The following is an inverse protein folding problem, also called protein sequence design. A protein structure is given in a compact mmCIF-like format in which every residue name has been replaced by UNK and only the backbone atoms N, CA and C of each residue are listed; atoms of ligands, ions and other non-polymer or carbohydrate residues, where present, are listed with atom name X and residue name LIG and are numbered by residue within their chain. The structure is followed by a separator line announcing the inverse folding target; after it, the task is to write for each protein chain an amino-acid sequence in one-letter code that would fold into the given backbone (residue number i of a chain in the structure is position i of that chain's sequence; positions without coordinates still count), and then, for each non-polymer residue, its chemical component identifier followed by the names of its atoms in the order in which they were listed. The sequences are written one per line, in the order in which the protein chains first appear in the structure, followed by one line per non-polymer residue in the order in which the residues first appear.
data_IF_957552153702
#
_entry.id   IF_957552153702
#
_cell.length_a   1.000
_cell.length_b   1.000
_cell.length_c   1.000
_cell.angle_alpha   90.00
_cell.angle_beta   90.00
_cell.angle_gamma   90.00
#
_symmetry.space_group_name_H-M   'P 1'
#
loop_
_entity.id
_entity.type
_entity.pdbx_description
1 polymer ?
#
# COMPACT_ATOMS: atom_id res chain seq x y z
N UNK A 1 16.12 -21.96 7.03
CA UNK A 1 15.36 -21.93 8.00
C UNK A 1 15.28 -20.42 8.66
N UNK A 2 14.94 -19.69 7.67
CA UNK A 2 15.42 -18.09 7.92
C UNK A 2 14.16 -17.78 9.37
N UNK A 3 14.59 -17.56 10.54
CA UNK A 3 13.45 -16.65 11.03
C UNK A 3 14.50 -16.75 12.30
N UNK A 4 15.13 -15.83 12.55
CA UNK A 4 15.80 -14.68 13.30
C UNK A 4 16.59 -13.50 13.01
N UNK A 5 15.70 -12.53 12.53
CA UNK A 5 16.41 -11.24 13.10
C UNK A 5 14.80 -10.01 12.69
N UNK A 6 14.78 -9.26 13.57
CA UNK A 6 13.78 -8.19 13.61
C UNK A 6 12.20 -8.25 13.48
N UNK A 7 11.66 -8.72 14.35
CA UNK A 7 10.42 -8.60 14.37
C UNK A 7 9.98 -6.87 14.21
N UNK A 8 9.55 -6.34 12.91
CA UNK A 8 8.65 -5.15 12.39
C UNK A 8 7.75 -4.83 13.39
N UNK A 9 7.99 -3.77 14.45
CA UNK A 9 6.67 -3.15 15.31
C UNK A 9 5.77 -3.62 14.78
N UNK A 10 4.64 -2.97 15.28
CA UNK A 10 2.73 -3.51 14.72
C UNK A 10 3.14 -1.98 13.60
N UNK A 11 3.76 -0.79 14.19
CA UNK A 11 3.50 0.25 13.41
C UNK A 11 4.77 0.63 12.26
N UNK A 12 5.49 -0.23 11.96
CA UNK A 12 6.41 -0.51 10.87
C UNK A 12 5.51 -0.94 10.06
N UNK A 13 5.24 -2.53 10.60
CA UNK A 13 4.45 -3.42 10.14
C UNK A 13 2.93 -2.98 8.94
N UNK A 14 2.27 -1.94 9.88
CA UNK A 14 1.43 -1.42 9.51
C UNK A 14 1.88 0.03 8.40
N UNK A 15 2.56 0.04 8.39
CA UNK A 15 2.95 1.38 7.25
C UNK A 15 3.23 0.64 6.38
N UNK A 16 3.84 -0.30 6.16
CA UNK A 16 4.55 -1.09 5.19
C UNK A 16 3.22 -1.56 4.28
N UNK A 17 2.06 -2.28 4.90
CA UNK A 17 0.86 -2.95 4.66
C UNK A 17 0.78 -1.12 4.03
N UNK A 18 0.04 -0.18 4.29
CA UNK A 18 -0.53 0.93 3.73
C UNK A 18 0.44 1.20 2.33
N UNK A 19 1.74 1.26 2.80
CA UNK A 19 2.46 1.67 1.59
C UNK A 19 2.11 0.85 0.44
N UNK A 20 2.19 -0.77 0.61
CA UNK A 20 1.23 -1.31 -0.24
C UNK A 20 0.50 -1.40 -0.84
N UNK A 21 -0.71 -0.93 -0.67
CA UNK A 21 -1.95 -0.33 -0.51
C UNK A 21 -1.76 0.77 -1.64
N UNK A 22 -1.39 1.38 -1.29
CA UNK A 22 -1.18 2.64 -2.06
C UNK A 22 -0.19 2.03 -3.98
N UNK A 23 0.76 1.06 -3.91
CA UNK A 23 1.55 0.71 -5.11
C UNK A 23 0.75 0.11 -5.53
N UNK A 24 -0.63 -0.75 -4.74
CA UNK A 24 -1.28 -1.95 -5.63
C UNK A 24 -2.55 -0.80 -6.05
N UNK A 25 -2.89 0.29 -5.86
CA UNK A 25 -3.49 1.19 -5.90
C UNK A 25 -3.14 1.54 -7.32
N UNK A 26 -1.91 2.13 -7.17
CA UNK A 26 -1.35 2.77 -8.76
C UNK A 26 -1.12 1.54 -9.56
N UNK A 27 -0.88 0.84 -9.73
CA UNK A 27 -0.88 -0.40 -10.44
C UNK A 27 -2.42 -0.95 -11.20
N UNK A 28 -3.26 -0.74 -10.48
CA UNK A 28 -4.65 -0.85 -10.81
C UNK A 28 -5.08 0.37 -11.87
N UNK A 29 -4.40 1.67 -11.64
CA UNK A 29 -4.84 2.75 -12.47
C UNK A 29 -3.86 2.45 -13.66
N UNK A 30 -2.86 1.89 -13.57
CA UNK A 30 -1.57 1.91 -14.99
C UNK A 30 -2.60 0.99 -15.57
N UNK A 31 -2.93 -0.31 -15.37
CA UNK A 31 -3.68 -1.49 -15.95
C UNK A 31 -4.78 -0.88 -16.40
N UNK A 32 -5.37 -0.60 -15.98
CA UNK A 32 -6.81 0.01 -16.13
C UNK A 32 -6.95 1.07 -17.71
N UNK A 33 -6.24 2.30 -17.19
CA UNK A 33 -5.49 2.92 -18.05
C UNK A 33 -5.27 2.58 -19.30
N UNK A 34 -4.55 1.72 -19.07
CA UNK A 34 -4.05 0.47 -20.55
C UNK A 34 -5.53 -0.01 -21.28
N UNK A 35 -6.06 -0.66 -20.61
CA UNK A 35 -7.49 -1.40 -21.27
C UNK A 35 -8.13 -0.65 -21.73
N UNK A 36 -8.47 0.50 -21.03
CA UNK A 36 -9.49 1.49 -21.43
C UNK A 36 -9.08 2.27 -23.02
N UNK A 37 -7.54 2.54 -23.25
CA UNK A 37 -7.10 3.41 -23.98
C UNK A 37 -6.70 2.31 -25.04
N UNK A 38 -6.12 1.07 -24.86
CA UNK A 38 -5.98 0.08 -25.91
C UNK A 38 -6.44 0.25 -27.64
N UNK A 39 -5.80 0.75 -28.15
CA UNK A 39 -6.15 0.57 -29.87
C UNK A 39 -7.32 1.78 -30.08
N UNK A 40 -7.39 2.83 -28.95
CA UNK A 40 -7.60 4.17 -29.17
C UNK A 40 -7.19 5.21 -29.51
N UNK A 41 -5.88 5.06 -28.85
CA UNK A 41 -4.42 6.14 -28.84
C UNK A 41 -3.30 5.16 -29.05
N UNK A 42 -2.19 6.14 -29.43
CA UNK A 42 -1.24 5.35 -29.67
C UNK A 42 -0.18 5.27 -28.45
N UNK A 43 0.34 4.50 -28.15
CA UNK A 43 1.36 3.95 -27.29
C UNK A 43 1.81 5.04 -26.16
N UNK A 44 2.54 5.83 -27.11
CA UNK A 44 3.09 7.26 -26.56
C UNK A 44 2.14 8.02 -25.56
N UNK A 45 0.70 7.91 -25.96
CA UNK A 45 -0.31 8.97 -25.52
C UNK A 45 -0.46 8.10 -24.18
N UNK A 46 -0.69 6.53 -24.46
CA UNK A 46 -0.89 5.91 -22.92
C UNK A 46 0.08 5.82 -21.81
N UNK A 47 1.45 5.90 -22.44
CA UNK A 47 2.60 6.23 -21.56
C UNK A 47 2.13 7.34 -20.54
N UNK A 48 2.41 8.29 -21.09
CA UNK A 48 2.00 10.03 -20.80
C UNK A 48 0.88 9.69 -19.62
N UNK A 49 -0.63 8.84 -19.91
CA UNK A 49 -1.68 8.79 -19.17
C UNK A 49 -1.56 8.23 -18.36
N UNK A 50 -0.51 6.52 -18.32
CA UNK A 50 -0.33 6.00 -16.85
C UNK A 50 0.57 7.57 -16.16
N UNK A 51 1.48 7.78 -16.31
CA UNK A 51 2.49 8.74 -15.62
C UNK A 51 2.03 9.51 -14.83
N UNK A 52 0.43 10.26 -14.95
CA UNK A 52 -0.27 10.92 -14.52
C UNK A 52 -0.51 10.56 -13.32
N UNK A 53 -1.32 8.79 -13.58
CA UNK A 53 -1.80 8.11 -12.13
C UNK A 53 -1.17 7.74 -11.36
N UNK A 54 0.29 7.78 -11.27
CA UNK A 54 1.01 7.08 -10.38
C UNK A 54 1.16 8.20 -9.07
N UNK A 55 1.06 7.80 -8.01
CA UNK A 55 2.04 8.49 -7.08
C UNK A 55 3.36 8.56 -6.52
N UNK A 56 3.65 8.99 -6.28
CA UNK A 56 5.46 9.46 -6.09
C UNK A 56 6.68 7.94 -6.10
N UNK A 57 5.76 7.32 -5.46
CA UNK A 57 6.41 5.77 -5.22
C UNK A 57 6.56 5.55 -6.53
N UNK A 58 5.52 5.46 -7.37
CA UNK A 58 5.87 4.63 -8.25
C UNK A 58 6.09 5.72 -9.67
N UNK A 59 5.79 6.76 -9.59
CA UNK A 59 6.84 8.03 -10.75
C UNK A 59 8.20 7.47 -10.77
N UNK A 60 9.26 7.12 -9.95
CA UNK A 60 10.06 6.83 -9.95
C UNK A 60 10.77 5.14 -10.29
N UNK A 61 9.46 4.72 -10.86
CA UNK A 61 9.81 3.62 -11.35
C UNK A 61 9.40 3.33 -12.83
N UNK A 62 9.73 4.09 -13.81
CA UNK A 62 9.82 4.23 -15.24
C UNK A 62 9.46 3.33 -15.88
N UNK A 63 9.77 2.04 -15.18
CA UNK A 63 9.90 0.39 -15.99
C UNK A 63 8.60 -0.44 -15.97
N UNK A 64 8.62 -0.16 -14.32
CA UNK A 64 6.46 -0.43 -14.16
C UNK A 64 5.80 -0.01 -14.59
N UNK A 65 5.54 1.59 -15.29
CA UNK A 65 5.07 2.26 -15.57
C UNK A 65 4.80 2.52 -17.07
N UNK A 66 5.51 2.18 -17.50
CA UNK A 66 6.02 1.94 -18.84
C UNK A 66 5.70 0.45 -19.73
N UNK A 67 5.87 -0.41 -18.26
CA UNK A 67 5.87 -1.88 -18.43
C UNK A 67 4.68 -2.44 -19.21
N UNK A 68 4.69 -3.96 -19.64
CA UNK A 68 3.38 -4.68 -20.37
C UNK A 68 2.50 -4.68 -19.47
N UNK A 69 1.32 -4.94 -20.06
CA UNK A 69 0.08 -5.81 -18.92
C UNK A 69 0.40 -6.95 -18.42
N UNK A 70 1.11 -7.94 -19.00
CA UNK A 70 1.32 -9.49 -18.36
C UNK A 70 2.57 -8.94 -17.24
N UNK A 71 2.79 -8.29 -17.30
CA UNK A 71 3.82 -7.60 -15.90
C UNK A 71 3.37 -7.15 -15.10
N UNK A 72 2.20 -5.98 -15.36
CA UNK A 72 1.46 -5.75 -14.12
C UNK A 72 0.87 -5.97 -13.89
N UNK A 73 0.20 -7.39 -14.70
CA UNK A 73 -0.60 -8.22 -13.78
C UNK A 73 -0.01 -9.15 -12.75
N UNK A 74 1.52 -9.77 -12.64
CA UNK A 74 2.30 -10.65 -12.30
C UNK A 74 2.63 -9.38 -10.92
N UNK A 75 2.34 -8.57 -11.29
CA UNK A 75 3.17 -7.70 -10.02
C UNK A 75 1.95 -6.97 -9.08
N UNK A 76 0.59 -7.00 -9.44
CA UNK A 76 -0.88 -6.93 -8.89
C UNK A 76 -0.49 -8.44 -8.22
N UNK A 77 -0.80 -9.26 -8.87
CA UNK A 77 -0.84 -10.39 -8.10
C UNK A 77 -0.40 -11.04 -6.74
N UNK A 78 1.32 -10.65 -7.17
CA UNK A 78 2.69 -10.67 -6.28
C UNK A 78 2.27 -9.93 -4.99
N UNK A 79 1.58 -8.46 -5.48
CA UNK A 79 1.33 -7.32 -3.68
C UNK A 79 0.69 -7.77 -3.33
N UNK A 80 -0.80 -8.57 -3.96
CA UNK A 80 -2.37 -9.17 -2.92
C UNK A 80 -1.86 -10.10 -2.00
N UNK A 81 -0.87 -11.05 -2.73
CA UNK A 81 -0.13 -11.90 -1.82
C UNK A 81 0.16 -11.54 -0.34
N UNK A 82 1.05 -10.82 -1.34
CA UNK A 82 2.29 -10.04 0.62
C UNK A 82 0.94 -9.40 1.12
N UNK A 83 0.12 -8.59 0.72
CA UNK A 83 -0.56 -7.60 1.09
C UNK A 83 -1.19 -8.26 2.33
N UNK A 84 -1.92 -9.48 1.70
CA UNK A 84 -3.00 -10.47 2.27
C UNK A 84 -1.67 -11.39 3.61
N UNK A 85 -1.52 -11.07 3.21
CA UNK A 85 -0.41 -12.30 4.33
C UNK A 85 -0.01 -11.37 5.69
N UNK A 86 0.35 -9.66 5.26
CA UNK A 86 0.39 -8.78 6.20
C UNK A 86 -0.68 -8.90 7.05
N UNK A 87 -1.52 -8.30 6.50
CA UNK A 87 -3.05 -8.55 7.35
C UNK A 87 -3.32 -9.23 7.90
N UNK A 88 -3.04 -10.74 7.25
CA UNK A 88 -3.48 -11.74 8.53
C UNK A 88 -2.39 -11.87 10.09
N UNK A 89 -1.40 -11.53 9.48
CA UNK A 89 -0.15 -11.15 10.50
C UNK A 89 -0.82 -9.94 11.79
N UNK A 90 -0.78 -8.96 11.24
CA UNK A 90 -1.54 -7.98 11.86
C UNK A 90 -2.77 -8.42 12.62
N UNK A 91 -3.49 -9.03 12.05
CA UNK A 91 -5.48 -9.07 12.44
C UNK A 91 -4.95 -10.37 13.40
N UNK A 92 -3.44 -11.48 13.44
CA UNK A 92 -3.34 -12.44 14.38
C UNK A 92 -2.98 -11.52 15.61
N UNK A 93 -1.52 -10.53 15.21
CA UNK A 93 -1.00 -9.96 16.42
C UNK A 93 -1.91 -8.92 17.43
N UNK A 94 -3.08 -7.99 16.29
CA UNK A 94 -4.12 -7.61 17.65
C UNK A 94 -5.61 -7.34 16.31
N UNK A 95 -6.44 -8.34 17.12
CA UNK A 95 -7.39 -8.79 15.86
C UNK A 95 -8.46 -7.00 16.31
N UNK A 96 -8.12 -6.38 17.14
CA UNK A 96 -8.82 -4.83 17.20
C UNK A 96 -8.05 -3.63 16.04
N UNK A 97 -6.94 -4.02 15.75
CA UNK A 97 -6.52 -3.00 14.59
C UNK A 97 -7.00 -2.64 13.87
N UNK A 98 -7.35 -3.24 13.24
CA UNK A 98 -8.26 -3.08 11.43
C UNK A 98 -9.73 -2.30 11.84
N UNK A 99 -10.45 -2.97 12.90
CA UNK A 99 -11.99 -2.19 12.81
C UNK A 99 -11.49 -1.36 13.82
N UNK A 100 -10.96 -0.88 14.40
CA UNK A 100 -10.46 0.10 15.43
C UNK A 100 -9.92 1.72 14.20
N UNK A 101 -8.59 0.99 13.39
CA UNK A 101 -7.93 2.24 12.52
C UNK A 101 -9.53 2.49 11.05
N UNK A 102 -10.64 1.86 11.07
CA UNK A 102 -11.30 2.29 9.90
C UNK A 102 -12.53 2.90 10.65
N UNK A 103 -12.44 2.45 11.79
CA UNK A 103 -14.43 2.75 12.36
C UNK A 103 -13.98 4.30 13.24
N UNK A 104 -13.10 3.77 13.75
CA UNK A 104 -13.25 5.70 14.50
C UNK A 104 -11.51 5.39 14.84
N UNK A 105 -10.29 5.83 13.67
CA UNK A 105 -9.33 6.20 14.17
C UNK A 105 -9.56 7.67 14.99
N UNK A 106 -10.36 8.44 15.43
CA UNK A 106 -9.78 9.26 16.23
C UNK A 106 -9.84 9.47 17.10
N UNK A 107 -11.02 8.63 17.62
CA UNK A 107 -11.14 7.90 19.53
C UNK A 107 -10.26 7.32 19.88
N UNK A 108 -9.66 6.67 18.76
CA UNK A 108 -8.05 5.92 18.98
C UNK A 108 -6.75 6.85 19.50
N UNK A 109 -6.92 7.61 18.67
CA UNK A 109 -5.82 8.74 18.75
C UNK A 109 -5.72 9.65 20.31
N UNK A 110 -7.19 10.10 20.49
CA UNK A 110 -7.62 10.86 21.30
C UNK A 110 -6.96 10.39 22.96
N UNK A 111 -7.66 8.59 22.98
CA UNK A 111 -7.37 7.78 24.04
C UNK A 111 -5.79 7.87 24.44
N UNK A 112 -5.04 7.74 23.34
CA UNK A 112 -3.22 7.94 23.46
C UNK A 112 -2.78 9.03 23.89
N UNK A 113 -3.76 10.11 23.94
CA UNK A 113 -2.83 11.79 24.29
C UNK A 113 -2.82 11.63 25.85
N UNK A 114 -4.22 10.96 26.26
CA UNK A 114 -4.67 11.18 27.32
C UNK A 114 -3.01 10.05 28.20
N UNK A 115 -3.16 9.56 27.61
CA UNK A 115 -1.87 8.58 28.69
C UNK A 115 -0.90 9.32 28.51
N UNK A 116 -0.07 9.91 27.53
CA UNK A 116 1.10 10.99 27.72
C UNK A 116 1.02 12.24 28.48
N UNK A 117 -0.12 12.72 28.84
CA UNK A 117 -0.30 13.90 29.90
C UNK A 117 -0.05 14.07 31.35
N UNK A 118 -0.33 12.09 31.66
CA UNK A 118 0.31 12.31 33.39
C UNK A 118 1.03 11.58 33.41
N UNK A 119 2.32 12.36 32.12
CA UNK A 119 3.93 11.73 32.93
C UNK A 119 4.36 12.93 33.81
N UNK A 120 4.99 12.76 34.87
CA UNK A 120 5.47 14.33 35.88
C UNK A 120 6.46 14.99 34.85
N UNK A 121 5.69 16.13 34.64
CA UNK A 121 7.11 17.48 33.82
C UNK A 121 7.76 17.30 34.67
N UNK A 122 9.11 17.30 34.05
CA UNK A 122 10.93 17.55 34.53
C UNK A 122 10.81 18.92 35.20
#
# INVERSE_FOLDING_TARGET
MWANTRWLNLSQSVAVALAKVRVLMDLHAIQNATRALRGIVPREIIGSVRHQFVGTIMESRLEIVTGDIEETTRLIQTIESRLRELYRSIDQYNPRFWPSMFNDPAGVIATRTVAYSDLPKF
#
